data_IF_121544525717
#
_entry.id   IF_121544525717
#
_cell.length_a   1.000
_cell.length_b   1.000
_cell.length_c   1.000
_cell.angle_alpha   90.00
_cell.angle_beta   90.00
_cell.angle_gamma   90.00
#
_symmetry.space_group_name_H-M   'P 1'
#
loop_
_entity.id
_entity.type
_entity.pdbx_description
1 polymer ?
#
# COMPACT_ATOMS: atom_id res chain seq x y z
N UNK A 1 9.74 70.21 -13.01
CA UNK A 1 8.68 69.48 -12.24
C UNK A 1 9.26 68.16 -12.58
N UNK A 2 10.11 67.64 -11.11
CA UNK A 2 9.96 66.10 -11.87
C UNK A 2 9.77 65.03 -10.89
N UNK A 3 9.23 64.34 -10.95
CA UNK A 3 8.75 63.30 -9.86
C UNK A 3 9.49 62.16 -10.25
N UNK A 4 9.91 62.20 -8.56
CA UNK A 4 10.98 60.61 -8.23
C UNK A 4 10.02 59.60 -8.05
N UNK A 5 9.76 59.09 -8.90
CA UNK A 5 9.24 57.39 -8.71
C UNK A 5 10.13 56.35 -7.58
N UNK A 6 9.64 55.88 -6.41
CA UNK A 6 10.09 54.93 -5.57
C UNK A 6 10.67 53.58 -6.11
N UNK A 7 11.85 53.65 -5.75
CA UNK A 7 13.12 52.29 -5.83
C UNK A 7 12.54 51.45 -4.80
N UNK A 8 11.38 50.07 -5.37
CA UNK A 8 11.07 49.03 -4.91
C UNK A 8 12.45 48.09 -5.04
N UNK A 9 13.25 48.28 -3.53
CA UNK A 9 14.52 47.67 -3.57
C UNK A 9 13.49 46.05 -2.82
N UNK A 10 13.76 45.17 -3.24
CA UNK A 10 13.14 43.95 -2.87
C UNK A 10 14.24 43.35 -1.86
N UNK A 11 13.74 43.44 -0.69
CA UNK A 11 14.64 42.68 1.05
C UNK A 11 15.61 41.51 0.67
N UNK A 12 16.54 41.50 1.09
CA UNK A 12 17.74 40.56 0.78
C UNK A 12 17.07 39.53 1.89
N UNK A 13 16.55 39.85 3.01
CA UNK A 13 15.30 39.04 3.62
C UNK A 13 15.03 38.17 3.60
N UNK A 14 14.21 38.21 2.20
CA UNK A 14 12.88 37.30 1.67
C UNK A 14 13.64 36.14 1.18
N UNK A 15 14.99 36.01 -0.04
CA UNK A 15 15.70 35.50 -0.05
C UNK A 15 16.19 34.26 0.93
N UNK A 16 16.60 34.72 1.84
CA UNK A 16 17.43 34.16 2.64
C UNK A 16 16.28 33.14 3.71
N UNK A 17 15.10 33.73 3.52
CA UNK A 17 13.86 32.82 4.44
C UNK A 17 14.05 31.61 3.34
N UNK A 18 13.79 31.97 1.79
CA UNK A 18 13.58 30.59 1.24
C UNK A 18 14.31 30.04 0.76
N UNK A 19 16.17 30.30 0.99
CA UNK A 19 16.90 28.86 0.81
C UNK A 19 17.09 28.13 2.03
N UNK A 20 16.82 28.85 3.58
CA UNK A 20 16.72 28.02 4.75
C UNK A 20 15.42 27.42 4.13
N UNK A 21 14.20 27.11 4.14
CA UNK A 21 13.05 26.49 3.71
C UNK A 21 13.78 25.10 2.45
N UNK A 22 13.91 25.69 1.54
CA UNK A 22 14.49 24.98 0.66
C UNK A 22 16.06 23.94 0.99
N UNK A 23 16.51 24.43 1.57
CA UNK A 23 17.28 23.57 2.86
C UNK A 23 16.93 22.84 3.49
N UNK A 24 16.07 22.90 4.62
CA UNK A 24 15.60 22.37 5.59
C UNK A 24 14.49 21.03 4.54
N UNK A 25 13.55 21.18 3.32
CA UNK A 25 12.85 20.01 2.51
C UNK A 25 14.29 19.23 2.19
N UNK A 26 15.72 19.91 1.85
CA UNK A 26 16.65 19.08 1.42
C UNK A 26 17.13 18.13 2.43
N UNK A 27 17.05 18.48 3.68
CA UNK A 27 17.79 17.67 4.79
C UNK A 27 16.94 16.73 5.14
N UNK A 28 15.08 17.08 5.32
CA UNK A 28 14.35 16.00 5.33
C UNK A 28 14.47 14.96 4.71
N UNK A 29 14.44 15.23 3.75
CA UNK A 29 14.48 14.23 2.46
C UNK A 29 15.76 13.28 2.20
N UNK A 30 17.25 14.32 2.78
CA UNK A 30 17.98 13.17 2.65
C UNK A 30 17.80 12.40 4.25
N UNK A 31 17.33 13.19 4.98
CA UNK A 31 17.55 12.01 6.52
C UNK A 31 16.54 10.92 6.50
N UNK A 32 15.47 11.07 5.47
CA UNK A 32 14.65 9.93 5.00
C UNK A 32 14.87 9.12 4.03
N UNK A 33 15.67 9.34 3.07
CA UNK A 33 16.81 8.91 2.68
C UNK A 33 17.82 7.75 3.28
N UNK A 34 18.40 8.11 4.10
CA UNK A 34 19.48 7.76 4.80
C UNK A 34 18.88 7.11 5.89
N UNK A 35 17.60 7.29 6.84
CA UNK A 35 16.99 6.09 6.88
C UNK A 35 16.72 5.06 6.11
N UNK A 36 16.11 5.20 5.19
CA UNK A 36 16.09 4.19 4.17
C UNK A 36 17.03 3.36 3.66
N UNK A 37 18.55 3.90 3.65
CA UNK A 37 19.79 3.48 3.45
C UNK A 37 19.70 2.33 4.63
N UNK A 38 19.53 2.90 5.87
CA UNK A 38 20.23 2.22 7.42
C UNK A 38 19.69 1.39 7.48
N UNK A 39 18.18 1.17 7.14
CA UNK A 39 17.47 -0.05 7.05
C UNK A 39 17.24 -1.61 6.03
N UNK A 40 18.10 -0.96 4.78
CA UNK A 40 18.64 -1.42 3.88
C UNK A 40 19.85 -2.37 3.94
N UNK A 41 20.93 -1.37 4.73
CA UNK A 41 22.34 -2.15 4.96
C UNK A 41 22.47 -2.44 6.19
N UNK A 42 21.75 -2.80 7.39
CA UNK A 42 21.64 -3.00 8.80
C UNK A 42 20.59 -3.65 9.22
N UNK A 43 19.59 -4.76 8.20
CA UNK A 43 18.67 -5.12 8.57
C UNK A 43 18.09 -6.19 9.90
N UNK A 44 20.14 -6.49 10.01
CA UNK A 44 20.33 -7.44 11.20
C UNK A 44 20.01 -6.42 13.06
N UNK A 45 20.37 -4.84 12.46
CA UNK A 45 20.30 -3.88 13.98
C UNK A 45 19.05 -3.96 14.30
N UNK A 46 18.42 -3.47 13.30
CA UNK A 46 16.87 -3.17 13.45
C UNK A 46 16.72 -4.46 13.98
N UNK A 47 16.52 -6.32 13.86
CA UNK A 47 16.38 -7.09 14.46
C UNK A 47 16.38 -6.94 15.20
N UNK A 48 17.94 -6.76 15.73
CA UNK A 48 18.31 -6.78 17.27
C UNK A 48 17.80 -6.04 18.25
N UNK A 49 17.20 -4.66 17.87
CA UNK A 49 16.90 -3.81 19.08
C UNK A 49 14.74 -4.47 19.10
N UNK A 50 14.33 -5.14 18.06
CA UNK A 50 13.26 -5.78 17.93
C UNK A 50 13.21 -6.69 18.79
N UNK A 51 14.78 -7.35 18.60
CA UNK A 51 14.62 -8.98 20.26
C UNK A 51 14.47 -8.67 20.85
N UNK A 52 15.24 -7.45 21.77
CA UNK A 52 15.64 -6.47 22.66
C UNK A 52 14.41 -6.22 23.64
N UNK A 53 13.24 -5.65 22.76
CA UNK A 53 11.95 -4.81 22.83
C UNK A 53 11.25 -5.73 23.50
N UNK A 54 11.79 -7.31 23.63
CA UNK A 54 10.46 -8.08 24.27
C UNK A 54 9.89 -8.92 23.12
N UNK A 55 10.24 -8.83 21.78
CA UNK A 55 9.02 -9.81 20.99
C UNK A 55 10.03 -11.28 21.01
N UNK A 56 9.58 -11.98 22.16
CA UNK A 56 9.38 -13.32 22.34
C UNK A 56 8.46 -14.24 22.70
N UNK A 57 7.58 -14.26 21.78
CA UNK A 57 6.18 -15.42 21.99
C UNK A 57 4.95 -14.95 22.38
N UNK A 58 4.01 -15.21 22.01
CA UNK A 58 2.33 -15.44 22.19
C UNK A 58 1.54 -14.38 21.10
N UNK A 59 1.44 -14.94 20.08
CA UNK A 59 0.19 -14.97 18.79
C UNK A 59 -0.05 -13.35 18.20
N UNK A 60 0.04 -12.63 18.80
CA UNK A 60 0.23 -11.23 18.64
C UNK A 60 0.70 -10.50 17.70
N UNK A 61 2.42 -11.00 17.20
CA UNK A 61 3.52 -10.81 16.33
C UNK A 61 2.91 -11.26 14.83
N UNK A 62 2.52 -13.03 14.92
CA UNK A 62 2.80 -13.23 13.84
C UNK A 62 1.56 -12.79 12.93
N UNK A 63 0.66 -12.12 13.26
CA UNK A 63 -0.48 -11.31 12.48
C UNK A 63 0.16 -9.65 12.05
N UNK A 64 0.74 -9.16 13.31
CA UNK A 64 0.81 -8.05 12.76
C UNK A 64 2.00 -8.02 11.59
N UNK A 65 3.42 -9.07 11.88
CA UNK A 65 4.12 -9.64 10.50
C UNK A 65 3.73 -9.11 9.67
N UNK A 66 2.86 -10.45 9.08
CA UNK A 66 2.18 -10.22 8.33
C UNK A 66 1.68 -9.52 7.57
N UNK A 67 0.69 -8.50 8.62
CA UNK A 67 -0.12 -7.24 8.20
C UNK A 67 0.98 -6.16 7.29
N UNK A 68 2.08 -6.43 8.05
CA UNK A 68 3.29 -5.04 8.12
C UNK A 68 3.83 -5.59 6.97
N UNK A 69 4.27 -6.75 6.33
CA UNK A 69 4.96 -7.44 5.51
C UNK A 69 3.69 -7.22 4.27
N UNK A 70 2.87 -6.91 3.65
CA UNK A 70 1.92 -6.64 2.76
C UNK A 70 1.91 -4.96 2.92
N UNK A 71 2.03 -4.10 4.10
CA UNK A 71 2.10 -2.91 4.07
C UNK A 71 3.40 -2.26 3.27
N UNK A 72 4.88 -3.88 4.17
CA UNK A 72 6.01 -3.06 3.04
C UNK A 72 5.73 -3.27 1.53
N UNK A 73 5.41 -4.29 1.29
CA UNK A 73 5.16 -4.60 0.04
C UNK A 73 4.09 -3.35 -1.13
N UNK A 74 3.07 -2.75 -0.68
CA UNK A 74 2.55 -1.77 -0.59
C UNK A 74 3.43 0.06 -0.73
N UNK A 75 3.98 0.00 0.36
CA UNK A 75 4.96 0.92 0.20
C UNK A 75 5.91 0.61 -0.60
N UNK A 76 6.45 -0.35 -0.79
CA UNK A 76 7.61 -0.90 -2.47
C UNK A 76 7.11 -0.16 -3.16
N UNK A 77 5.66 -1.11 -3.87
CA UNK A 77 5.21 -0.45 -4.94
C UNK A 77 5.13 0.86 -4.83
N UNK A 78 4.63 1.81 -3.82
CA UNK A 78 4.47 3.41 -4.11
C UNK A 78 5.92 3.79 -4.08
N UNK A 79 6.94 3.42 -3.41
CA UNK A 79 8.41 3.97 -3.45
C UNK A 79 8.75 3.56 -4.80
N UNK A 80 8.22 2.56 -5.57
CA UNK A 80 8.55 2.43 -7.25
C UNK A 80 7.51 3.36 -7.86
N UNK A 81 6.92 3.66 -7.78
CA UNK A 81 5.98 4.97 -8.29
C UNK A 81 6.32 5.90 -7.81
N UNK A 82 6.65 6.34 -7.14
CA UNK A 82 7.64 8.00 -6.49
C UNK A 82 9.09 7.67 -7.35
N UNK A 83 9.50 6.86 -7.39
CA UNK A 83 11.02 6.56 -8.25
C UNK A 83 10.80 7.06 -9.92
N UNK A 84 9.47 6.54 -10.53
CA UNK A 84 9.00 6.78 -11.53
C UNK A 84 8.83 8.19 -11.54
N UNK A 85 7.96 9.06 -11.18
CA UNK A 85 7.50 9.73 -10.87
C UNK A 85 8.95 11.47 -10.76
N UNK A 86 10.09 11.10 -9.66
CA UNK A 86 11.28 11.83 -9.81
C UNK A 86 11.87 11.73 -10.80
N UNK A 87 12.31 10.63 -12.23
CA UNK A 87 13.15 10.34 -13.36
C UNK A 87 12.45 11.52 -13.87
N UNK A 88 11.34 11.34 -14.21
CA UNK A 88 10.25 11.65 -15.11
C UNK A 88 10.32 13.53 -14.53
N UNK A 89 10.95 14.06 -13.63
CA UNK A 89 10.82 15.24 -13.19
C UNK A 89 12.36 15.79 -13.66
N UNK A 90 13.07 14.75 -12.90
CA UNK A 90 14.82 15.03 -13.49
C UNK A 90 15.19 14.83 -14.86
N UNK A 91 14.26 14.03 -15.59
CA UNK A 91 14.13 14.35 -17.36
C UNK A 91 14.13 15.37 -17.86
N UNK A 92 12.14 16.15 -17.31
CA UNK A 92 12.00 17.76 -17.73
C UNK A 92 13.19 18.63 -17.24
N UNK A 93 13.80 18.51 -16.36
CA UNK A 93 14.51 19.70 -15.88
C UNK A 93 16.45 19.10 -16.25
N UNK A 94 16.24 18.16 -16.80
CA UNK A 94 17.87 18.41 -18.00
C UNK A 94 17.21 19.08 -19.46
N UNK A 95 16.07 18.56 -20.06
CA UNK A 95 15.69 19.61 -21.19
C UNK A 95 15.51 20.70 -20.91
N UNK A 96 14.63 21.67 -19.55
CA UNK A 96 14.43 23.01 -19.63
C UNK A 96 16.06 23.49 -19.39
N UNK A 97 17.31 22.91 -18.54
CA UNK A 97 18.55 23.52 -18.51
C UNK A 97 19.40 23.68 -19.72
N UNK A 98 19.30 22.39 -20.32
CA UNK A 98 19.53 22.44 -22.24
C UNK A 98 19.15 23.42 -23.04
N UNK A 99 17.82 23.92 -22.63
CA UNK A 99 16.99 24.89 -23.51
C UNK A 99 17.43 25.89 -22.81
N UNK A 100 17.77 26.47 -21.76
CA UNK A 100 17.99 27.29 -21.16
C UNK A 100 19.34 28.07 -21.62
N UNK A 101 20.38 26.94 -21.62
CA UNK A 101 21.81 27.14 -21.90
C UNK A 101 22.04 27.67 -23.34
N UNK A 102 20.83 27.24 -24.18
CA UNK A 102 20.89 27.42 -25.77
C UNK A 102 20.33 28.86 -25.80
N UNK A 103 19.93 29.58 -24.90
CA UNK A 103 19.02 30.92 -25.04
C UNK A 103 19.79 32.15 -24.19
N UNK A 104 20.85 31.47 -23.62
CA UNK A 104 21.54 32.45 -23.15
C UNK A 104 23.01 32.72 -23.52
N UNK A 105 23.71 34.04 -23.78
CA UNK A 105 25.23 34.37 -24.09
C UNK A 105 25.63 34.34 -22.81
N UNK A 106 25.63 34.41 -21.50
CA UNK A 106 26.37 35.11 -20.67
C UNK A 106 27.26 33.85 -20.12
N UNK A 107 28.70 33.90 -20.19
CA UNK A 107 29.39 32.82 -20.00
C UNK A 107 29.36 32.48 -18.26
N UNK A 108 29.14 33.32 -17.25
CA UNK A 108 28.64 32.75 -16.00
C UNK A 108 27.61 32.31 -15.70
N UNK A 109 26.63 32.25 -16.99
CA UNK A 109 25.18 31.69 -16.60
C UNK A 109 25.25 30.27 -17.19
N UNK A 110 25.85 29.90 -18.18
CA UNK A 110 26.23 29.30 -18.96
C UNK A 110 27.14 27.98 -18.01
N UNK A 111 28.19 28.28 -17.36
CA UNK A 111 29.07 27.78 -15.93
C UNK A 111 28.03 26.88 -15.32
N UNK A 112 27.20 27.78 -14.34
CA UNK A 112 26.05 27.83 -13.79
C UNK A 112 25.12 26.43 -13.99
N UNK A 113 24.15 26.63 -15.37
CA UNK A 113 23.87 25.63 -15.54
C UNK A 113 24.41 24.18 -16.01
N UNK A 114 26.10 24.24 -16.89
CA UNK A 114 26.92 23.23 -16.43
C UNK A 114 27.10 22.45 -15.21
N UNK A 115 26.66 23.13 -14.31
CA UNK A 115 27.16 22.16 -12.54
C UNK A 115 25.57 21.53 -12.28
N UNK A 116 24.44 22.32 -13.03
CA UNK A 116 23.47 22.22 -12.35
C UNK A 116 23.04 20.65 -13.49
N UNK A 117 23.63 20.73 -14.40
CA UNK A 117 23.44 19.46 -15.26
C UNK A 117 24.22 18.42 -14.86
N UNK A 118 25.38 18.45 -14.28
CA UNK A 118 26.24 17.66 -13.81
C UNK A 118 25.63 16.86 -12.58
N UNK A 119 25.13 17.45 -11.81
CA UNK A 119 23.93 17.68 -10.64
C UNK A 119 22.57 16.57 -10.27
N UNK A 120 22.22 16.80 -11.64
CA UNK A 120 21.22 16.62 -12.16
C UNK A 120 21.59 14.94 -13.16
N UNK A 121 22.45 15.38 -13.33
CA UNK A 121 22.63 13.60 -13.77
C UNK A 121 23.42 13.22 -13.29
N UNK A 122 23.94 12.98 -11.73
CA UNK A 122 24.56 12.25 -10.75
C UNK A 122 22.92 11.83 -9.98
N UNK A 123 22.07 12.65 -9.83
CA UNK A 123 21.09 12.63 -9.15
C UNK A 123 20.32 11.47 -9.92
N UNK A 124 19.93 11.35 -11.75
CA UNK A 124 19.42 10.61 -12.52
C UNK A 124 20.13 9.38 -12.15
N UNK A 125 21.31 9.29 -11.99
CA UNK A 125 22.09 7.93 -12.03
C UNK A 125 22.03 7.28 -10.26
N UNK A 126 21.96 7.79 -9.64
CA UNK A 126 21.22 7.71 -8.34
C UNK A 126 20.23 7.15 -7.90
N UNK A 127 19.14 7.98 -8.73
CA UNK A 127 17.61 7.46 -8.51
C UNK A 127 17.25 6.39 -9.27
N UNK A 128 18.31 6.37 -10.55
CA UNK A 128 18.28 4.47 -11.45
C UNK A 128 18.76 3.78 -10.71
N UNK A 129 19.65 3.79 -9.74
CA UNK A 129 20.05 2.64 -9.32
C UNK A 129 18.85 2.47 -7.64
N UNK A 130 18.75 3.07 -6.95
CA UNK A 130 17.23 3.26 -5.95
C UNK A 130 16.23 2.06 -6.64
N UNK A 131 15.58 2.09 -7.76
CA UNK A 131 14.65 1.56 -8.35
C UNK A 131 15.45 0.13 -8.63
N UNK A 132 16.31 0.51 -9.33
CA UNK A 132 16.91 -1.44 -9.25
C UNK A 132 17.15 -2.12 -7.99
N UNK A 133 17.26 -1.32 -6.64
CA UNK A 133 17.44 -2.03 -5.46
C UNK A 133 15.61 -2.11 -4.84
N UNK A 134 14.95 -0.55 -5.51
CA UNK A 134 13.28 -1.25 -4.50
C UNK A 134 12.64 -2.78 -5.56
N UNK A 135 13.40 -2.90 -7.13
CA UNK A 135 12.48 -3.89 -7.98
C UNK A 135 12.62 -5.24 -7.61
N UNK A 136 14.14 -5.17 -7.16
CA UNK A 136 14.86 -6.61 -6.67
C UNK A 136 14.57 -6.79 -4.85
N UNK A 137 14.25 -5.77 -4.50
CA UNK A 137 13.29 -6.41 -2.78
C UNK A 137 12.20 -6.43 -3.20
N UNK A 138 11.51 -6.12 -3.99
CA UNK A 138 9.81 -6.46 -4.16
C UNK A 138 10.27 -8.29 -4.81
N UNK A 139 10.87 -8.54 -6.00
CA UNK A 139 11.03 -9.55 -5.73
C UNK A 139 11.76 -10.58 -5.50
N UNK A 140 12.16 -10.25 -4.43
CA UNK A 140 13.01 -11.21 -3.34
C UNK A 140 12.12 -11.28 -2.05
N UNK A 141 10.81 -10.54 -1.75
CA UNK A 141 9.79 -10.54 -1.14
C UNK A 141 8.56 -10.95 -1.17
N UNK A 142 8.39 -11.21 -3.05
CA UNK A 142 7.25 -12.12 -3.55
C UNK A 142 6.68 -13.29 -2.81
N UNK A 143 7.45 -14.22 -2.95
CA UNK A 143 7.09 -15.51 -2.60
C UNK A 143 6.64 -15.46 -0.89
N UNK A 144 7.14 -14.12 0.14
CA UNK A 144 7.00 -14.51 1.26
C UNK A 144 5.79 -13.54 1.42
N UNK A 145 5.09 -12.47 0.50
CA UNK A 145 3.78 -11.57 -0.05
C UNK A 145 2.93 -12.80 -0.45
N UNK A 146 2.77 -13.50 -1.08
CA UNK A 146 2.11 -14.71 -1.67
C UNK A 146 1.67 -15.56 -0.66
N UNK A 147 2.95 -16.26 0.10
CA UNK A 147 2.49 -17.16 1.64
C UNK A 147 1.44 -16.31 2.57
N UNK A 148 2.21 -14.96 3.03
CA UNK A 148 1.53 -14.03 3.88
C UNK A 148 0.04 -13.52 3.07
N UNK A 149 -0.49 -13.87 1.88
CA UNK A 149 -1.63 -13.38 1.42
C UNK A 149 -2.65 -15.01 1.36
N UNK A 150 -1.81 -16.07 0.99
CA UNK A 150 -2.09 -17.34 1.28
C UNK A 150 -2.62 -17.83 2.54
N UNK A 151 -2.24 -17.26 3.40
CA UNK A 151 -2.52 -17.75 4.76
C UNK A 151 -3.59 -17.12 5.13
N UNK A 152 -3.75 -15.67 4.59
CA UNK A 152 -4.74 -14.57 5.09
C UNK A 152 -6.32 -14.81 4.48
N UNK A 153 -5.89 -15.46 3.13
CA UNK A 153 -7.29 -16.19 2.37
C UNK A 153 -7.62 -17.33 3.72
N UNK A 154 -6.39 -18.07 3.73
CA UNK A 154 -6.94 -18.89 4.74
C UNK A 154 -7.39 -18.74 5.89
N UNK A 155 -6.92 -17.39 6.77
CA UNK A 155 -7.40 -17.25 8.44
C UNK A 155 -8.43 -15.30 8.36
N UNK A 156 -9.65 -15.91 8.64
CA UNK A 156 -10.22 -15.45 9.37
C UNK A 156 -10.76 -13.77 8.68
N UNK A 157 -11.73 -13.90 8.27
CA UNK A 157 -12.64 -13.21 7.10
C UNK A 157 -14.18 -13.01 8.38
N UNK A 158 -15.02 -12.02 8.43
CA UNK A 158 -16.31 -12.42 9.48
C UNK A 158 -17.08 -12.90 8.41
N UNK A 159 -17.79 -13.69 8.17
CA UNK A 159 -18.89 -14.13 7.36
C UNK A 159 -20.42 -13.67 8.33
N UNK A 160 -21.02 -13.10 7.22
CA UNK A 160 -23.04 -13.19 7.89
C UNK A 160 -23.55 -14.40 7.05
N UNK A 161 -23.83 -15.52 7.81
CA UNK A 161 -24.65 -16.46 7.47
C UNK A 161 -26.32 -15.79 7.18
N UNK A 162 -26.55 -16.27 5.77
CA UNK A 162 -28.19 -15.61 5.64
C UNK A 162 -28.62 -16.96 4.92
N UNK A 163 -28.00 -17.94 4.09
CA UNK A 163 -29.06 -19.48 3.80
C UNK A 163 -28.34 -20.26 4.03
N UNK A 164 -29.18 -21.71 4.75
CA UNK A 164 -29.14 -22.74 4.73
C UNK A 164 -29.91 -23.66 3.98
N UNK A 165 -29.46 -24.01 2.63
CA UNK A 165 -30.44 -24.57 1.52
C UNK A 165 -29.78 -26.06 0.73
N UNK A 166 -30.30 -27.02 0.85
CA UNK A 166 -30.03 -28.37 0.49
C UNK A 166 -29.79 -28.51 -0.74
N UNK A 167 -29.71 -27.48 -1.43
CA UNK A 167 -29.13 -27.69 -3.09
C UNK A 167 -28.12 -26.10 -3.26
N UNK A 168 -27.07 -26.59 -4.28
CA UNK A 168 -26.77 -25.53 -4.89
C UNK A 168 -27.37 -24.29 -5.52
N UNK A 169 -28.98 -24.45 -6.37
CA UNK A 169 -29.74 -23.68 -6.98
C UNK A 169 -30.02 -23.35 -5.75
N UNK A 170 -30.78 -23.48 -4.87
CA UNK A 170 -31.75 -22.87 -3.89
C UNK A 170 -30.46 -21.70 -3.33
N UNK A 171 -29.59 -22.04 -3.34
CA UNK A 171 -28.39 -20.89 -2.24
C UNK A 171 -27.89 -20.05 -3.48
N UNK A 172 -27.57 -20.27 -4.80
CA UNK A 172 -27.60 -19.67 -5.75
C UNK A 172 -28.85 -18.33 -6.13
N UNK A 173 -30.10 -18.50 -5.62
CA UNK A 173 -31.44 -18.02 -5.62
C UNK A 173 -31.41 -16.42 -4.79
N UNK A 174 -30.60 -17.22 -3.47
CA UNK A 174 -30.50 -16.79 -2.00
C UNK A 174 -29.07 -15.23 -2.49
N UNK A 175 -27.93 -15.83 -2.90
CA UNK A 175 -27.31 -15.10 -3.09
C UNK A 175 -27.83 -13.84 -4.04
N UNK A 176 -28.73 -14.19 -5.01
CA UNK A 176 -29.12 -13.20 -5.71
C UNK A 176 -30.12 -12.20 -5.20
N UNK A 177 -31.04 -12.59 -4.57
CA UNK A 177 -31.64 -11.75 -3.59
C UNK A 177 -31.04 -10.79 -2.53
N UNK A 178 -29.37 -11.36 -2.36
CA UNK A 178 -28.90 -10.96 -1.50
C UNK A 178 -28.05 -9.37 -2.02
N UNK A 179 -27.73 -9.80 -3.23
CA UNK A 179 -27.08 -8.78 -4.12
C UNK A 179 -28.01 -7.77 -4.51
N UNK A 180 -29.25 -8.27 -4.54
CA UNK A 180 -30.25 -6.72 -4.91
C UNK A 180 -30.68 -6.22 -3.64
N UNK A 181 -30.39 -6.44 -2.77
CA UNK A 181 -30.92 -5.72 -1.72
C UNK A 181 -29.15 -5.26 -0.97
N UNK A 182 -27.79 -5.06 -1.80
CA UNK A 182 -26.74 -4.56 -1.57
C UNK A 182 -25.58 -5.35 -0.82
N UNK A 183 -26.11 -6.40 -1.03
CA UNK A 183 -25.36 -7.40 -0.13
C UNK A 183 -24.19 -8.11 -1.41
N UNK A 184 -22.97 -7.64 -1.65
CA UNK A 184 -22.24 -7.88 -2.68
C UNK A 184 -21.70 -9.29 -2.62
N UNK A 185 -21.32 -9.77 -3.84
CA UNK A 185 -20.05 -10.36 -3.73
C UNK A 185 -20.46 -11.93 -2.38
N UNK A 186 -21.29 -12.07 -2.10
CA UNK A 186 -21.78 -13.68 -1.52
C UNK A 186 -21.35 -15.00 -1.91
N UNK A 187 -21.09 -15.75 -1.79
CA UNK A 187 -20.64 -17.20 -2.00
C UNK A 187 -21.64 -18.58 -0.99
N UNK A 188 -21.13 -19.55 -1.91
CA UNK A 188 -21.81 -20.58 -1.52
C UNK A 188 -20.75 -21.35 -0.48
N UNK A 189 -21.08 -21.75 0.60
CA UNK A 189 -20.61 -22.80 1.71
C UNK A 189 -20.81 -24.33 2.15
N UNK A 190 -20.48 -25.07 1.32
CA UNK A 190 -20.97 -26.63 1.93
C UNK A 190 -20.50 -27.17 3.14
N UNK A 191 -21.42 -27.28 4.40
CA UNK A 191 -21.16 -27.40 5.80
C UNK A 191 -22.16 -28.32 6.28
N UNK A 192 -21.46 -29.69 6.79
CA UNK A 192 -22.24 -30.55 7.54
C UNK A 192 -23.79 -30.86 6.21
N UNK A 193 -23.11 -30.92 5.04
CA UNK A 193 -24.64 -31.29 4.14
C UNK A 193 -25.47 -30.42 3.66
N UNK A 194 -25.04 -29.17 4.14
CA UNK A 194 -26.17 -28.17 3.80
C UNK A 194 -25.31 -27.05 2.90
N UNK A 195 -26.06 -26.09 2.14
CA UNK A 195 -25.07 -25.30 1.49
C UNK A 195 -25.63 -23.59 1.81
N UNK A 196 -24.41 -23.23 2.48
CA UNK A 196 -24.61 -22.00 3.31
C UNK A 196 -24.69 -21.20 2.44
N UNK A 197 -25.75 -19.72 2.42
CA UNK A 197 -25.32 -18.80 1.35
C UNK A 197 -24.61 -17.94 2.26
N UNK A 198 -23.31 -17.60 2.30
CA UNK A 198 -22.40 -16.01 3.26
C UNK A 198 -21.79 -15.17 2.64
N UNK A 199 -21.96 -14.21 2.93
CA UNK A 199 -20.77 -12.92 2.56
C UNK A 199 -20.06 -12.79 3.51
N UNK A 200 -18.29 -12.57 2.92
CA UNK A 200 -17.61 -13.05 3.93
C UNK A 200 -16.52 -11.22 3.51
N UNK A 201 -16.24 -10.82 4.64
CA UNK A 201 -16.20 -9.42 4.67
C UNK A 201 -14.57 -9.61 6.18
N UNK A 202 -13.56 -8.51 5.45
CA UNK A 202 -12.17 -8.59 6.38
C UNK A 202 -12.67 -8.37 7.49
N UNK A 203 -13.64 -7.44 7.90
CA UNK A 203 -13.68 -6.99 9.57
C UNK A 203 -15.06 -6.85 9.91
N UNK A 204 -15.30 -6.79 11.48
CA UNK A 204 -16.77 -7.16 12.09
C UNK A 204 -17.70 -6.25 11.83
N UNK A 205 -17.95 -5.06 12.04
CA UNK A 205 -18.14 -3.90 11.86
C UNK A 205 -19.23 -3.76 10.14
N UNK A 206 -18.31 -4.64 9.03
CA UNK A 206 -18.91 -4.37 7.72
C UNK A 206 -19.56 -5.43 7.71
N UNK A 207 -19.14 -6.70 8.38
CA UNK A 207 -20.54 -7.82 8.10
C UNK A 207 -21.63 -7.11 9.62
N UNK A 208 -21.34 -6.44 10.22
CA UNK A 208 -22.78 -6.07 11.25
C UNK A 208 -23.37 -5.29 10.24
N UNK A 209 -23.25 -4.40 8.87
CA UNK A 209 -23.73 -3.59 8.56
C UNK A 209 -24.19 -4.60 7.25
N UNK A 210 -24.23 -5.70 6.92
CA UNK A 210 -24.67 -6.64 6.00
C UNK A 210 -25.91 -7.50 6.62
N UNK A 211 -25.18 -7.76 8.08
CA UNK A 211 -26.31 -8.76 8.77
C UNK A 211 -27.70 -7.52 9.09
N UNK A 212 -27.55 -6.01 9.31
CA UNK A 212 -29.11 -5.59 9.34
C UNK A 212 -29.44 -5.68 8.03
N UNK A 213 -29.19 -5.51 6.44
CA UNK A 213 -29.61 -6.00 5.54
C UNK A 213 -30.07 -7.19 5.39
N UNK A 214 -29.17 -7.92 5.65
CA UNK A 214 -29.79 -9.75 5.40
C UNK A 214 -31.13 -10.22 6.41
N UNK A 215 -30.95 -9.36 7.35
CA UNK A 215 -32.11 -9.64 8.43
C UNK A 215 -33.35 -9.32 7.93
N UNK A 216 -33.36 -8.31 7.15
CA UNK A 216 -34.60 -7.76 6.56
C UNK A 216 -35.36 -8.77 5.56
N UNK A 217 -34.68 -9.94 5.11
CA UNK A 217 -35.59 -10.89 4.27
C UNK A 217 -35.03 -12.13 4.87
N UNK A 218 -34.21 -11.87 5.29
CA UNK A 218 -34.02 -13.50 6.53
C UNK A 218 -33.67 -13.46 8.22
N UNK A 219 -34.44 -13.45 9.14
CA UNK A 219 -34.56 -13.00 10.35
C UNK A 219 -33.65 -13.63 11.39
N UNK A 220 -33.19 -14.58 10.41
CA UNK A 220 -32.26 -15.99 11.44
C UNK A 220 -30.70 -15.34 10.62
N UNK A 221 -30.52 -15.03 9.90
CA UNK A 221 -29.11 -14.44 9.60
C UNK A 221 -28.07 -13.79 10.89
N UNK A 222 -26.44 -14.64 11.08
CA UNK A 222 -26.22 -14.16 11.89
C UNK A 222 -24.43 -14.14 11.73
N UNK A 223 -24.02 -13.58 12.51
CA UNK A 223 -22.40 -13.28 11.65
C UNK A 223 -21.59 -14.43 12.50
N UNK A 224 -20.59 -15.10 11.88
CA UNK A 224 -19.64 -15.71 12.45
C UNK A 224 -17.98 -16.16 12.01
N UNK A 225 -17.44 -16.19 12.56
CA UNK A 225 -16.14 -16.33 12.23
C UNK A 225 -15.03 -16.82 11.06
N UNK A 226 -15.18 -16.99 9.77
CA UNK A 226 -15.04 -17.94 9.04
C UNK A 226 -13.53 -18.82 9.32
N UNK A 227 -12.97 -18.20 10.28
CA UNK A 227 -11.69 -19.44 10.66
C UNK A 227 -12.10 -20.23 11.59
N UNK A 228 -13.75 -19.95 12.01
CA UNK A 228 -14.34 -21.11 13.22
C UNK A 228 -15.57 -22.34 12.49
N UNK A 229 -15.81 -21.38 11.47
CA UNK A 229 -16.99 -21.67 10.97
C UNK A 229 -16.95 -22.61 9.47
N UNK A 230 -15.61 -22.34 8.69
CA UNK A 230 -15.15 -23.15 7.63
C UNK A 230 -13.55 -23.38 7.60
N UNK A 231 -13.12 -24.17 8.31
CA UNK A 231 -11.94 -24.69 8.72
C UNK A 231 -12.00 -25.74 6.74
N UNK A 232 -10.32 -25.21 6.64
CA UNK A 232 -9.99 -26.13 5.81
C UNK A 232 -10.46 -25.82 4.14
N UNK A 233 -10.84 -24.77 3.79
CA UNK A 233 -12.00 -24.36 2.64
C UNK A 233 -11.03 -25.20 1.37
N UNK A 234 -12.16 -25.84 0.43
CA UNK A 234 -11.57 -26.46 -0.65
C UNK A 234 -12.77 -25.60 -1.68
N UNK A 235 -11.96 -25.37 -2.86
CA UNK A 235 -12.96 -24.67 -3.76
C UNK A 235 -13.41 -25.89 -4.81
N UNK A 236 -14.53 -26.39 -4.81
CA UNK A 236 -15.50 -26.79 -5.95
C UNK A 236 -16.36 -25.76 -7.25
N UNK A 237 -16.61 -26.40 -8.09
CA UNK A 237 -17.58 -26.23 -8.71
C UNK A 237 -19.03 -25.73 -8.85
N UNK A 238 -18.72 -24.08 -8.60
CA UNK A 238 -19.83 -23.49 -7.84
C UNK A 238 -20.28 -23.78 -6.46
N UNK A 239 -18.80 -24.02 -5.03
CA UNK A 239 -19.15 -23.76 -4.27
C UNK A 239 -17.89 -24.01 -3.19
N UNK A 240 -17.80 -23.75 -2.23
CA UNK A 240 -16.09 -23.96 -1.31
C UNK A 240 -17.15 -25.16 -0.40
N UNK A 241 -16.06 -25.83 -0.27
CA UNK A 241 -16.47 -27.22 1.02
C UNK A 241 -15.47 -27.10 2.08
N UNK A 242 -16.60 -26.98 3.12
CA UNK A 242 -15.84 -26.91 4.73
C UNK A 242 -15.87 -27.90 5.33
N UNK A 243 -14.23 -28.62 5.62
CA UNK A 243 -14.27 -30.21 6.84
C UNK A 243 -14.71 -29.80 7.81
N UNK A 244 -15.48 -30.12 8.04
CA UNK A 244 -16.28 -30.49 9.70
C UNK A 244 -15.02 -31.49 10.71
N UNK A 245 -14.59 -30.76 11.82
CA UNK A 245 -14.03 -31.81 13.03
C UNK A 245 -14.42 -32.88 12.91
N UNK A 246 -13.42 -34.17 12.18
CA UNK A 246 -13.99 -35.38 12.72
C UNK A 246 -13.49 -35.31 14.15
#
# INVERSE_FOLDING_TARGET
MAELGPSNQASPLASGVAIAKDAFALLRDFALFAVAILLLVFPATFNSILTKAGFEEGSFAGLKWKANLLQADDALKNAQSTITDLRAQLDKTTQALGEARARTDDQTIKASIRKLEEENRQATAASTQAAAAVRSTIASNAPLVEKAQSALSTSGGWGVVFGSDTSVAAAQDEIARASKKGIPAAEIYLRNGYYASIAVVDNRTTAQEYLVIARTFRPDAYIASMATWCRNQQSRDGFVECQSRQ
#
